data_IF_790398572802
#
_entry.id   IF_790398572802
#
_cell.length_a   1.000
_cell.length_b   1.000
_cell.length_c   1.000
_cell.angle_alpha   90.00
_cell.angle_beta   90.00
_cell.angle_gamma   90.00
#
_symmetry.space_group_name_H-M   'P 1'
#
loop_
_entity.id
_entity.type
_entity.pdbx_description
1 polymer ?
#
# COMPACT_ATOMS: atom_id res chain seq x y z
N UNK A 1 -2.89 -22.65 12.46
CA UNK A 1 -2.06 -24.04 12.84
C UNK A 1 -0.65 -23.74 11.31
N UNK A 2 0.22 -23.42 11.64
CA UNK A 2 1.59 -23.20 11.09
C UNK A 2 1.67 -24.15 10.43
N UNK A 3 1.85 -24.00 9.07
CA UNK A 3 2.46 -24.86 7.73
C UNK A 3 3.65 -25.02 7.84
N UNK A 4 4.35 -26.47 7.19
CA UNK A 4 5.41 -26.73 7.00
C UNK A 4 6.42 -25.36 6.37
N UNK A 5 6.03 -24.87 5.77
CA UNK A 5 6.89 -23.90 4.78
C UNK A 5 6.11 -22.98 4.55
N UNK A 6 6.21 -21.56 4.78
CA UNK A 6 5.91 -20.20 4.45
C UNK A 6 6.62 -19.20 4.20
N UNK A 7 5.93 -17.92 3.64
CA UNK A 7 6.58 -17.11 2.62
C UNK A 7 5.70 -15.63 2.96
N UNK A 8 5.93 -14.73 3.68
CA UNK A 8 5.50 -13.35 4.43
C UNK A 8 5.98 -12.42 3.45
N UNK A 9 5.22 -11.87 2.80
CA UNK A 9 5.74 -10.81 1.60
C UNK A 9 4.61 -9.68 2.01
N UNK A 10 5.15 -8.32 1.07
CA UNK A 10 5.03 -6.98 1.40
C UNK A 10 5.76 -6.22 1.27
N UNK A 11 5.42 -4.97 0.78
CA UNK A 11 5.96 -3.96 1.13
C UNK A 11 6.66 -3.24 2.16
N UNK A 12 7.89 -2.43 1.83
CA UNK A 12 8.71 -2.12 3.33
C UNK A 12 7.84 -1.13 3.72
N UNK A 13 7.25 -1.33 5.18
CA UNK A 13 6.46 -0.79 6.35
C UNK A 13 5.02 -1.64 6.26
N UNK A 14 5.02 -2.65 5.41
CA UNK A 14 3.68 -3.05 5.74
C UNK A 14 3.03 -3.50 6.90
N UNK A 15 4.21 -3.91 7.47
CA UNK A 15 4.21 -4.45 9.24
C UNK A 15 4.33 -6.35 8.95
N UNK A 16 5.13 -6.69 7.86
CA UNK A 16 5.65 -7.83 8.02
C UNK A 16 6.50 -8.39 9.19
N UNK A 17 7.35 -7.69 9.79
CA UNK A 17 7.95 -7.90 11.31
C UNK A 17 6.97 -8.22 12.13
N UNK A 18 5.65 -6.94 12.58
CA UNK A 18 5.02 -7.41 13.57
C UNK A 18 4.48 -8.29 13.01
N UNK A 19 3.87 -9.04 12.19
CA UNK A 19 3.27 -9.91 11.39
C UNK A 19 4.12 -11.30 12.15
N UNK A 20 5.01 -11.09 11.84
CA UNK A 20 5.76 -12.61 12.36
C UNK A 20 5.98 -12.80 13.67
N UNK A 21 6.32 -11.73 14.50
CA UNK A 21 6.42 -11.77 15.99
C UNK A 21 4.80 -11.84 16.06
N UNK A 22 3.49 -11.84 15.66
CA UNK A 22 2.79 -11.62 15.75
C UNK A 22 2.00 -13.18 15.77
N UNK A 23 2.81 -13.87 14.49
CA UNK A 23 2.55 -15.29 14.48
C UNK A 23 3.56 -16.44 15.64
N UNK A 24 5.02 -15.60 15.75
CA UNK A 24 6.03 -16.43 16.55
C UNK A 24 4.74 -16.29 17.85
N UNK A 25 4.22 -15.34 18.78
CA UNK A 25 4.12 -14.89 19.62
C UNK A 25 2.65 -15.59 20.17
N UNK A 26 2.14 -15.64 19.03
CA UNK A 26 0.35 -15.98 19.12
C UNK A 26 -0.05 -17.08 18.33
N UNK A 27 0.68 -18.16 17.72
CA UNK A 27 0.30 -19.08 16.64
C UNK A 27 1.35 -20.28 17.02
N UNK A 28 2.52 -19.88 17.45
CA UNK A 28 3.57 -20.63 17.68
C UNK A 28 4.09 -21.15 19.65
N UNK A 29 4.62 -20.07 20.50
CA UNK A 29 5.05 -20.17 21.37
C UNK A 29 4.21 -20.14 22.25
N UNK A 30 2.23 -20.15 22.02
CA UNK A 30 1.52 -20.43 22.69
C UNK A 30 1.32 -22.10 23.20
N UNK A 31 1.63 -22.75 22.13
CA UNK A 31 0.83 -24.30 21.57
C UNK A 31 2.25 -25.00 21.65
N UNK A 32 3.84 -24.45 21.30
CA UNK A 32 4.65 -25.20 20.82
C UNK A 32 6.08 -25.27 21.55
N UNK A 33 6.34 -25.87 22.25
CA UNK A 33 7.98 -25.86 23.05
C UNK A 33 9.00 -25.97 22.35
N UNK A 34 9.08 -26.37 20.98
CA UNK A 34 9.73 -26.69 20.01
C UNK A 34 11.22 -25.53 19.89
N UNK A 35 12.20 -25.47 19.32
CA UNK A 35 13.04 -24.10 19.27
C UNK A 35 12.76 -23.24 18.42
N UNK A 36 12.95 -22.03 18.48
CA UNK A 36 12.76 -20.98 17.56
C UNK A 36 13.85 -20.17 16.78
N UNK A 37 14.71 -19.98 15.41
CA UNK A 37 15.35 -19.76 15.62
C UNK A 37 15.17 -18.32 14.67
N UNK A 38 15.62 -17.67 14.68
CA UNK A 38 15.23 -15.89 13.87
C UNK A 38 16.57 -14.83 13.43
N UNK A 39 16.68 -14.24 12.90
CA UNK A 39 17.53 -12.98 12.89
C UNK A 39 16.70 -12.10 12.62
N UNK A 40 15.26 -12.21 13.42
CA UNK A 40 14.34 -11.21 13.90
C UNK A 40 15.19 -10.05 15.18
N UNK A 41 14.83 -9.06 15.13
CA UNK A 41 15.43 -7.90 16.28
C UNK A 41 14.62 -7.82 17.24
N UNK A 42 14.97 -9.29 17.88
CA UNK A 42 13.35 -9.87 19.29
C UNK A 42 14.00 -8.94 20.85
N UNK A 43 12.96 -8.12 21.31
CA UNK A 43 13.31 -8.15 22.91
C UNK A 43 13.15 -9.86 23.64
N UNK A 44 14.25 -10.83 23.26
CA UNK A 44 13.19 -12.06 24.10
C UNK A 44 13.04 -12.33 25.63
N UNK A 45 13.04 -11.54 26.66
CA UNK A 45 13.27 -11.04 27.71
C UNK A 45 11.18 -10.72 27.50
N UNK A 46 11.12 -10.13 26.87
CA UNK A 46 9.80 -9.09 26.91
C UNK A 46 8.81 -10.22 26.31
N UNK A 47 9.42 -11.21 25.09
CA UNK A 47 8.13 -12.08 24.48
C UNK A 47 7.93 -13.17 25.53
N UNK A 48 9.43 -13.67 26.31
CA UNK A 48 8.94 -14.52 27.11
C UNK A 48 7.95 -14.13 28.53
N UNK A 49 8.08 -13.01 28.89
CA UNK A 49 7.27 -12.53 29.82
C UNK A 49 5.69 -12.30 29.44
N UNK A 50 5.60 -12.04 27.91
CA UNK A 50 4.46 -11.88 27.56
C UNK A 50 3.80 -12.88 27.49
N UNK A 51 4.55 -14.30 26.96
CA UNK A 51 4.12 -15.52 26.72
C UNK A 51 3.79 -16.27 28.13
N UNK A 52 4.12 -15.70 29.13
CA UNK A 52 3.96 -16.57 30.37
C UNK A 52 2.54 -16.07 30.74
N UNK A 53 2.33 -14.59 30.13
CA UNK A 53 0.90 -13.86 30.77
C UNK A 53 -0.18 -14.20 30.04
N UNK A 54 0.31 -14.87 28.76
CA UNK A 54 -0.71 -15.19 27.74
C UNK A 54 -1.11 -16.78 28.00
N UNK A 55 -0.21 -17.75 28.94
CA UNK A 55 -0.37 -18.99 28.74
C UNK A 55 -0.82 -19.32 30.51
N UNK A 56 -0.52 -18.46 31.21
CA UNK A 56 -1.34 -18.39 32.70
C UNK A 56 -2.12 -18.94 32.80
N UNK A 57 -3.47 -18.64 32.14
CA UNK A 57 -5.14 -19.20 32.52
C UNK A 57 -4.90 -20.27 31.65
N UNK A 58 -4.08 -21.05 31.10
CA UNK A 58 -3.83 -22.55 30.31
C UNK A 58 -2.74 -23.41 30.65
N UNK A 59 -2.51 -23.06 31.94
CA UNK A 59 -1.26 -23.74 32.55
C UNK A 59 -1.69 -25.28 32.90
N UNK A 60 -2.80 -25.39 33.06
CA UNK A 60 -3.50 -26.97 33.19
C UNK A 60 -3.49 -27.88 32.30
N UNK A 61 -3.84 -26.90 30.97
CA UNK A 61 -4.37 -27.72 29.39
C UNK A 61 -2.67 -27.84 28.74
N UNK A 62 -1.89 -27.33 29.54
CA UNK A 62 -0.26 -27.32 28.95
C UNK A 62 0.48 -28.26 30.20
N UNK A 63 -0.28 -28.67 30.85
CA UNK A 63 0.58 -30.14 31.63
C UNK A 63 1.47 -28.98 32.68
N UNK A 64 1.12 -27.53 33.43
CA UNK A 64 1.98 -26.70 33.90
C UNK A 64 1.95 -25.54 33.50
N UNK A 65 2.08 -24.81 34.57
CA UNK A 65 3.03 -22.76 33.63
C UNK A 65 4.16 -22.88 33.07
N UNK A 66 3.96 -22.20 32.26
CA UNK A 66 5.34 -22.01 31.10
C UNK A 66 5.73 -20.84 31.92
N UNK A 67 7.37 -21.25 32.19
CA UNK A 67 7.89 -19.76 32.81
C UNK A 67 8.21 -19.01 31.63
N UNK A 68 8.94 -18.05 31.59
CA UNK A 68 9.56 -16.46 31.21
C UNK A 68 10.73 -17.44 30.26
N UNK A 69 11.75 -17.90 31.68
CA UNK A 69 13.20 -18.41 31.56
C UNK A 69 12.96 -19.51 30.62
N UNK A 70 11.73 -20.86 30.07
CA UNK A 70 11.84 -21.65 29.73
C UNK A 70 11.52 -21.34 27.81
N UNK A 71 10.30 -20.22 28.01
CA UNK A 71 10.62 -19.57 26.86
C UNK A 71 11.80 -19.04 25.97
N UNK A 72 12.12 -18.05 26.74
CA UNK A 72 13.50 -17.31 26.49
C UNK A 72 14.25 -18.17 26.48
N UNK A 73 14.93 -19.30 26.60
CA UNK A 73 15.89 -20.85 26.24
C UNK A 73 15.42 -21.26 24.64
N UNK A 74 14.21 -20.90 24.29
CA UNK A 74 13.59 -21.45 23.46
C UNK A 74 13.98 -20.44 22.06
N UNK A 75 14.32 -19.11 22.81
CA UNK A 75 14.61 -17.91 21.53
C UNK A 75 15.95 -17.93 20.84
N UNK A 76 16.73 -18.77 20.03
CA UNK A 76 18.20 -18.46 19.59
C UNK A 76 18.16 -17.29 18.12
N UNK A 77 18.76 -16.42 18.75
CA UNK A 77 18.76 -15.37 17.42
C UNK A 77 20.03 -15.54 16.88
N UNK A 78 20.10 -15.37 15.33
CA UNK A 78 21.11 -15.71 14.71
C UNK A 78 21.48 -13.84 14.56
N UNK A 79 22.80 -14.27 14.79
CA UNK A 79 23.57 -12.61 14.85
C UNK A 79 23.70 -11.88 13.55
N UNK A 80 23.80 -10.91 12.92
CA UNK A 80 24.22 -10.02 11.99
C UNK A 80 25.16 -10.19 11.21
N UNK A 81 26.37 -10.56 12.15
CA UNK A 81 27.56 -11.31 11.17
C UNK A 81 27.10 -12.49 10.20
N UNK A 82 26.40 -13.52 11.13
CA UNK A 82 25.86 -14.68 10.41
C UNK A 82 24.86 -14.41 9.12
N UNK A 83 24.30 -13.30 9.65
CA UNK A 83 22.92 -13.27 8.33
C UNK A 83 23.72 -12.80 7.48
N UNK A 84 25.08 -12.15 7.43
CA UNK A 84 25.72 -11.21 6.56
C UNK A 84 26.62 -12.46 5.67
N UNK A 85 27.40 -12.87 6.57
CA UNK A 85 27.33 -14.18 5.96
C UNK A 85 27.10 -15.30 5.15
N UNK A 86 25.57 -15.35 5.33
CA UNK A 86 24.52 -16.16 4.37
C UNK A 86 24.06 -15.51 3.16
N UNK A 87 24.26 -14.06 3.30
CA UNK A 87 24.01 -13.15 2.29
C UNK A 87 25.11 -13.10 0.99
N UNK A 88 26.04 -13.86 1.47
CA UNK A 88 27.33 -13.72 0.74
C UNK A 88 27.11 -15.18 -0.21
N UNK A 89 27.73 -15.22 -1.52
CA UNK A 89 27.65 -16.90 -2.08
C UNK A 89 28.45 -17.81 -1.54
N UNK A 90 28.11 -18.90 -1.52
CA UNK A 90 28.85 -19.90 -1.02
C UNK A 90 30.35 -20.07 -1.41
N UNK A 91 29.91 -19.78 -3.24
CA UNK A 91 31.59 -19.52 -4.22
C UNK A 91 32.41 -18.67 -3.59
N UNK A 92 31.40 -17.67 -3.34
CA UNK A 92 32.72 -16.64 -2.47
C UNK A 92 33.25 -16.49 -1.44
N UNK A 93 32.97 -17.54 -0.74
CA UNK A 93 33.71 -18.00 0.92
C UNK A 93 32.09 -17.60 1.63
N UNK A 94 30.96 -17.23 1.51
CA UNK A 94 30.08 -17.09 2.08
C UNK A 94 29.70 -18.23 3.22
N UNK A 95 28.41 -18.37 4.28
CA UNK A 95 28.43 -19.61 4.97
C UNK A 95 26.56 -19.62 4.44
N UNK A 96 25.66 -20.88 4.99
CA UNK A 96 24.51 -21.07 5.37
C UNK A 96 23.90 -21.69 6.56
N UNK A 97 22.47 -21.38 6.55
CA UNK A 97 21.66 -21.87 7.80
C UNK A 97 22.22 -23.22 7.89
N UNK A 98 22.17 -24.14 6.98
CA UNK A 98 22.71 -25.56 7.40
C UNK A 98 24.17 -26.13 8.01
N UNK A 99 25.11 -24.75 7.86
CA UNK A 99 26.36 -25.09 8.20
C UNK A 99 26.55 -24.45 10.09
N UNK A 100 25.53 -22.95 10.28
CA UNK A 100 25.73 -22.35 11.05
C UNK A 100 24.51 -22.58 12.26
N UNK A 101 23.48 -23.25 12.03
CA UNK A 101 22.65 -23.86 12.68
C UNK A 101 22.27 -25.27 13.31
N UNK A 102 23.37 -25.27 13.57
CA UNK A 102 23.53 -27.25 14.40
C UNK A 102 24.63 -26.54 15.85
N UNK A 103 23.88 -27.58 16.65
CA UNK A 103 24.71 -27.66 18.02
C UNK A 103 25.87 -28.10 17.71
N UNK A 104 26.52 -28.32 19.16
CA UNK A 104 27.62 -28.95 19.62
C UNK A 104 27.88 -30.20 18.87
N UNK A 105 26.69 -30.83 18.79
CA UNK A 105 27.18 -32.72 18.16
C UNK A 105 26.77 -32.63 16.53
N UNK A 106 26.61 -31.39 16.23
CA UNK A 106 25.97 -31.28 14.79
C UNK A 106 24.96 -31.27 14.34
N UNK A 107 23.38 -31.70 15.19
CA UNK A 107 22.49 -31.66 14.86
C UNK A 107 21.58 -30.23 15.11
N UNK A 108 20.72 -30.46 13.64
CA UNK A 108 19.95 -29.26 13.35
C UNK A 108 19.21 -28.54 14.83
N UNK A 109 19.40 -27.13 14.95
CA UNK A 109 18.93 -26.33 16.37
C UNK A 109 17.59 -25.99 16.10
N UNK A 110 17.21 -26.24 14.89
CA UNK A 110 15.76 -26.14 14.89
C UNK A 110 14.98 -27.32 14.38
N UNK A 111 15.17 -28.92 14.89
CA UNK A 111 14.42 -29.91 14.76
C UNK A 111 13.27 -29.88 15.83
N UNK A 112 12.29 -30.16 15.35
CA UNK A 112 10.73 -29.59 15.84
C UNK A 112 10.72 -28.35 15.79
N UNK A 113 11.32 -27.51 15.45
CA UNK A 113 10.95 -26.15 15.80
C UNK A 113 10.22 -25.31 14.41
N UNK A 114 10.60 -24.00 15.01
CA UNK A 114 10.10 -23.24 13.92
C UNK A 114 11.74 -22.02 13.65
N UNK A 115 11.51 -21.75 12.18
CA UNK A 115 12.50 -20.93 11.76
C UNK A 115 12.08 -20.02 10.85
N UNK A 116 12.38 -18.93 11.29
CA UNK A 116 12.29 -17.23 10.57
C UNK A 116 13.05 -16.35 10.54
N UNK A 117 13.29 -16.24 9.06
CA UNK A 117 14.38 -15.76 8.42
C UNK A 117 13.33 -13.95 7.68
N UNK A 118 13.95 -13.37 8.36
CA UNK A 118 13.77 -11.78 7.81
C UNK A 118 14.52 -11.24 6.74
N UNK A 119 14.22 -10.79 5.54
CA UNK A 119 14.52 -10.27 4.35
C UNK A 119 15.19 -11.41 3.42
N UNK A 120 14.87 -12.63 3.55
CA UNK A 120 15.12 -13.67 2.92
C UNK A 120 15.92 -13.84 1.27
N UNK A 121 15.09 -12.46 0.59
CA UNK A 121 15.36 -12.32 -0.78
C UNK A 121 17.45 -12.21 -0.52
N UNK A 122 17.97 -11.76 0.14
CA UNK A 122 19.17 -11.05 0.21
C UNK A 122 19.86 -12.25 0.58
N UNK A 123 19.36 -13.56 1.22
CA UNK A 123 20.29 -14.71 1.20
C UNK A 123 19.98 -15.61 -0.39
N UNK A 124 18.59 -16.33 -0.37
CA UNK A 124 18.35 -17.72 -1.45
C UNK A 124 17.53 -16.20 -2.79
N UNK A 125 18.17 -14.91 -3.16
CA UNK A 125 17.74 -14.65 -4.34
C UNK A 125 17.71 -15.28 -5.28
N UNK A 126 16.95 -14.78 -6.99
CA UNK A 126 17.34 -15.17 -7.98
C UNK A 126 18.62 -15.00 -8.63
N UNK A 127 19.58 -14.08 -8.02
CA UNK A 127 20.95 -13.02 -8.25
C UNK A 127 21.69 -14.28 -8.10
N UNK A 128 21.55 -15.28 -6.88
CA UNK A 128 22.62 -16.20 -6.33
C UNK A 128 23.22 -17.54 -7.54
N UNK A 129 24.40 -17.76 -7.19
CA UNK A 129 24.88 -18.85 -7.80
C UNK A 129 23.69 -19.92 -7.80
N UNK A 130 23.26 -20.73 -9.33
CA UNK A 130 22.53 -22.24 -8.91
C UNK A 130 23.11 -22.98 -8.22
N UNK A 131 24.06 -23.55 -7.95
CA UNK A 131 24.50 -23.99 -6.70
C UNK A 131 24.33 -23.82 -5.24
N UNK A 132 23.97 -22.63 -5.13
CA UNK A 132 23.51 -21.79 -3.58
C UNK A 132 22.17 -21.89 -3.62
N UNK A 133 21.04 -21.84 -4.58
CA UNK A 133 20.08 -21.64 -4.65
C UNK A 133 19.36 -23.06 -4.59
N UNK A 134 20.14 -23.92 -5.13
CA UNK A 134 20.09 -25.52 -5.55
C UNK A 134 19.88 -25.83 -3.63
N UNK A 135 21.10 -25.51 -3.07
CA UNK A 135 21.15 -26.01 -1.35
C UNK A 135 20.25 -25.61 -0.65
N UNK A 136 19.66 -24.21 -0.74
CA UNK A 136 19.04 -23.64 0.18
C UNK A 136 17.18 -24.21 -0.31
N UNK A 137 17.38 -24.53 -1.54
CA UNK A 137 16.21 -25.46 -1.97
C UNK A 137 15.80 -27.10 -1.52
N UNK A 138 17.45 -27.60 -1.35
CA UNK A 138 17.27 -28.95 -0.63
C UNK A 138 17.05 -28.79 1.02
N UNK A 139 17.69 -27.58 1.53
CA UNK A 139 17.30 -27.53 2.84
C UNK A 139 16.40 -27.01 3.49
N UNK A 140 15.72 -25.65 2.67
CA UNK A 140 13.98 -25.97 2.87
C UNK A 140 13.07 -26.75 2.53
N UNK A 141 13.43 -28.05 1.81
CA UNK A 141 12.90 -29.43 1.47
C UNK A 141 13.25 -30.44 3.04
N UNK A 142 14.46 -30.03 3.73
CA UNK A 142 14.84 -30.72 4.68
C UNK A 142 14.47 -30.77 5.93
N UNK A 143 14.34 -29.53 6.17
CA UNK A 143 13.78 -28.43 7.72
C UNK A 143 12.26 -29.71 7.87
N UNK A 144 11.49 -29.60 7.03
CA UNK A 144 10.35 -30.83 6.93
C UNK A 144 10.25 -31.72 7.97
N UNK A 145 11.34 -32.90 7.26
CA UNK A 145 11.63 -33.90 7.66
C UNK A 145 12.81 -33.89 8.94
N UNK A 146 13.58 -33.01 10.01
CA UNK A 146 13.92 -32.75 10.84
C UNK A 146 12.54 -32.36 11.81
N UNK A 147 12.20 -33.32 12.25
CA UNK A 147 11.22 -33.50 13.36
C UNK A 147 10.09 -32.43 12.78
N UNK A 148 9.55 -32.23 12.17
CA UNK A 148 8.48 -31.53 12.03
C UNK A 148 8.39 -30.33 12.04
N UNK A 149 9.91 -29.82 11.72
CA UNK A 149 10.38 -28.09 11.90
C UNK A 149 9.01 -27.19 10.91
N UNK A 150 9.05 -26.33 11.64
CA UNK A 150 8.05 -25.10 10.10
C UNK A 150 9.43 -24.00 9.98
N UNK A 151 9.11 -23.43 9.00
CA UNK A 151 9.91 -21.92 8.77
C UNK A 151 9.23 -21.23 7.93
N UNK A 152 9.37 -20.02 8.00
CA UNK A 152 8.66 -18.68 7.56
C UNK A 152 9.83 -17.71 7.57
N UNK A 153 9.72 -17.52 5.94
CA UNK A 153 10.55 -16.44 5.17
C UNK A 153 9.85 -15.40 4.97
N UNK A 154 10.47 -13.98 5.69
CA UNK A 154 10.01 -12.93 5.07
C UNK A 154 10.99 -11.86 3.79
N UNK A 155 10.08 -11.60 2.91
CA UNK A 155 10.61 -10.76 1.73
C UNK A 155 9.83 -9.85 1.17
N UNK A 156 9.69 -9.19 0.39
CA UNK A 156 9.19 -7.76 -0.26
C UNK A 156 8.40 -7.71 -1.15
N UNK A 157 8.83 -9.05 -2.11
CA UNK A 157 8.12 -9.73 -3.20
C UNK A 157 8.58 -11.04 -3.10
N UNK A 158 7.68 -11.96 -3.47
CA UNK A 158 7.96 -13.55 -3.62
C UNK A 158 8.33 -13.68 -5.01
N UNK A 159 7.86 -13.05 -6.06
CA UNK A 159 8.21 -13.40 -7.30
C UNK A 159 9.52 -12.80 -7.71
N UNK A 160 9.84 -11.81 -7.22
CA UNK A 160 11.08 -10.80 -7.68
C UNK A 160 12.54 -11.16 -6.38
N UNK A 161 11.97 -11.25 -5.30
CA UNK A 161 12.85 -11.43 -4.16
C UNK A 161 13.71 -12.84 -4.13
N UNK A 162 12.39 -13.69 -4.11
CA UNK A 162 12.96 -15.42 -3.54
C UNK A 162 13.15 -16.37 -5.17
N UNK A 163 13.85 -16.87 -5.07
CA UNK A 163 14.52 -18.15 -6.38
C UNK A 163 13.57 -19.08 -6.57
N UNK A 164 12.65 -19.02 -7.66
CA UNK A 164 11.84 -20.53 -8.24
C UNK A 164 12.16 -21.69 -7.22
N UNK A 165 13.50 -21.88 -6.95
CA UNK A 165 14.01 -23.10 -6.41
C UNK A 165 13.27 -23.24 -4.89
N UNK A 166 13.21 -22.11 -4.51
CA UNK A 166 12.78 -22.17 -2.86
C UNK A 166 11.01 -22.24 -2.72
N UNK A 167 10.82 -20.80 -3.39
CA UNK A 167 9.47 -20.65 -3.51
C UNK A 167 8.59 -21.63 -4.03
N UNK A 168 9.27 -22.89 -4.87
CA UNK A 168 8.22 -24.22 -5.10
C UNK A 168 8.21 -24.96 -4.12
N UNK A 169 9.15 -25.05 -2.88
CA UNK A 169 8.98 -25.91 -1.72
C UNK A 169 7.92 -25.36 -0.66
N UNK A 170 7.84 -24.16 -0.57
CA UNK A 170 6.76 -23.71 -0.09
C UNK A 170 5.34 -23.64 0.09
N UNK A 171 4.29 -23.91 0.68
CA UNK A 171 2.68 -24.23 0.25
C UNK A 171 1.98 -23.26 0.56
N UNK A 172 2.57 -22.34 1.63
CA UNK A 172 1.46 -20.87 1.15
C UNK A 172 2.76 -19.35 1.24
N UNK A 173 2.04 -18.73 0.19
CA UNK A 173 2.43 -17.49 0.32
C UNK A 173 1.63 -16.21 0.69
N UNK A 174 1.68 -15.79 2.30
CA UNK A 174 0.93 -14.90 2.87
C UNK A 174 1.43 -13.13 2.64
N UNK A 175 0.88 -13.05 1.56
CA UNK A 175 0.49 -11.21 1.49
C UNK A 175 -0.11 -10.19 2.13
N UNK A 176 0.78 -9.39 2.84
CA UNK A 176 0.29 -7.83 3.31
C UNK A 176 0.37 -6.84 2.61
N UNK A 177 -0.84 -6.33 2.49
CA UNK A 177 -0.79 -4.80 2.02
C UNK A 177 -1.09 -4.07 3.32
N UNK A 178 -0.54 -3.00 3.43
CA UNK A 178 -1.23 -1.82 3.98
C UNK A 178 -2.59 -1.19 3.93
N UNK A 179 -3.61 -0.64 4.81
CA UNK A 179 -4.60 -0.59 4.20
C UNK A 179 -4.63 1.13 4.59
N UNK A 180 -4.15 1.49 4.84
CA UNK A 180 -3.40 3.07 5.32
C UNK A 180 -4.50 3.65 4.10
N UNK A 181 -4.52 3.18 3.07
CA UNK A 181 -4.99 4.36 1.85
C UNK A 181 -6.22 3.51 1.46
N UNK A 182 -6.85 2.99 2.01
CA UNK A 182 -8.36 2.84 2.48
C UNK A 182 -9.07 3.82 2.44
N UNK A 183 -10.27 4.04 1.64
CA UNK A 183 -10.56 5.69 1.87
C UNK A 183 -12.04 5.56 2.85
N UNK A 184 -12.83 6.24 3.76
CA UNK A 184 -14.29 5.84 3.78
C UNK A 184 -14.88 5.96 2.43
N UNK A 185 -16.28 5.34 2.91
CA UNK A 185 -17.43 5.20 1.96
C UNK A 185 -17.65 6.37 1.20
N UNK A 186 -18.18 7.36 1.89
CA UNK A 186 -18.50 8.61 1.52
C UNK A 186 -17.96 9.84 1.03
N UNK A 187 -16.36 10.27 1.80
CA UNK A 187 -15.90 11.33 1.54
C UNK A 187 -14.60 11.26 0.92
N UNK A 188 -14.43 9.57 1.14
CA UNK A 188 -13.03 9.35 -0.04
C UNK A 188 -11.86 9.71 0.96
N UNK A 189 -11.94 10.13 1.82
CA UNK A 189 -10.60 10.52 2.48
C UNK A 189 -10.00 9.10 3.03
N UNK A 190 -8.50 9.24 3.45
CA UNK A 190 -8.26 7.63 4.06
C UNK A 190 -8.22 7.43 5.42
N UNK A 191 -8.35 6.45 5.61
CA UNK A 191 -8.87 6.20 7.11
C UNK A 191 -7.45 6.74 7.83
N UNK A 192 -6.48 6.43 7.26
CA UNK A 192 -5.03 6.67 7.67
C UNK A 192 -5.37 8.41 8.59
N UNK A 193 -6.54 9.31 7.63
CA UNK A 193 -6.24 10.23 7.80
C UNK A 193 -7.04 10.44 9.57
N UNK A 194 -8.36 9.70 9.42
CA UNK A 194 -9.50 10.12 10.09
C UNK A 194 -8.67 9.31 11.34
N UNK A 195 -7.83 8.37 11.26
CA UNK A 195 -7.33 7.89 12.54
C UNK A 195 -5.95 8.86 13.23
N UNK A 196 -5.31 9.81 12.24
CA UNK A 196 -4.53 10.76 13.03
C UNK A 196 -4.85 11.76 13.70
N UNK A 197 -6.45 12.02 12.78
CA UNK A 197 -6.98 13.10 14.28
C UNK A 197 -7.34 12.48 15.33
N UNK A 198 -8.08 11.62 15.00
CA UNK A 198 -8.46 10.57 16.26
C UNK A 198 -7.74 10.33 17.26
N UNK A 199 -6.76 10.00 17.11
CA UNK A 199 -4.95 9.88 18.07
C UNK A 199 -4.68 10.97 18.57
N UNK A 200 -4.82 11.83 17.97
CA UNK A 200 -4.70 13.07 18.36
C UNK A 200 -5.40 13.48 19.53
N UNK A 201 -6.55 13.64 19.10
CA UNK A 201 -7.71 14.32 19.86
C UNK A 201 -8.00 13.42 21.41
N UNK A 202 -7.85 11.74 21.37
CA UNK A 202 -8.18 11.08 22.34
C UNK A 202 -7.10 10.66 23.11
N UNK A 203 -5.76 10.93 22.44
CA UNK A 203 -4.60 10.14 22.83
C UNK A 203 -4.22 8.56 22.85
N UNK A 204 -5.29 8.05 22.02
CA UNK A 204 -5.28 6.60 21.62
C UNK A 204 -4.24 6.32 20.18
N UNK A 205 -3.62 5.55 20.68
CA UNK A 205 -2.46 5.15 19.49
C UNK A 205 -3.19 4.56 17.89
N UNK A 206 -2.85 4.75 17.04
CA UNK A 206 -2.80 4.79 15.71
C UNK A 206 -3.36 3.12 15.68
N UNK A 207 -4.48 2.86 15.33
CA UNK A 207 -4.77 1.08 15.18
C UNK A 207 -4.06 0.76 13.34
N UNK A 208 -2.78 0.30 13.26
CA UNK A 208 -2.60 0.07 11.86
C UNK A 208 -3.32 -1.12 11.56
N UNK A 209 -3.63 -1.09 10.10
CA UNK A 209 -4.78 -2.50 9.66
C UNK A 209 -3.96 -2.81 8.42
N UNK A 210 -3.97 -4.16 8.18
CA UNK A 210 -3.24 -4.73 6.95
C UNK A 210 -4.30 -6.00 6.50
N UNK A 211 -4.77 -5.81 4.97
CA UNK A 211 -5.32 -6.80 4.40
C UNK A 211 -4.20 -7.71 4.45
N UNK A 212 -4.56 -8.70 5.10
CA UNK A 212 -3.59 -10.05 4.81
C UNK A 212 -4.42 -11.24 3.57
N UNK A 213 -3.88 -11.64 2.75
CA UNK A 213 -4.06 -12.26 1.70
C UNK A 213 -3.59 -13.60 1.89
N UNK A 214 -3.77 -14.93 2.16
CA UNK A 214 -3.30 -16.31 1.86
C UNK A 214 -3.47 -16.63 0.37
N UNK A 215 -2.71 -17.14 -0.22
CA UNK A 215 -2.39 -18.01 -1.18
C UNK A 215 -1.84 -18.89 -1.10
N UNK A 216 -2.31 -20.25 -2.12
CA UNK A 216 -1.83 -21.74 -1.53
C UNK A 216 -1.40 -21.64 -3.06
N UNK A 217 -0.58 -22.91 -3.16
CA UNK A 217 0.02 -22.89 -4.80
C UNK A 217 -0.97 -24.58 -4.88
N UNK A 218 -1.82 -23.84 -6.12
CA UNK A 218 -2.52 -25.17 -7.16
C UNK A 218 -2.53 -25.30 -8.20
N UNK A 219 -2.10 -26.42 -8.78
CA UNK A 219 -1.30 -26.69 -10.11
C UNK A 219 -0.32 -25.96 -11.01
N UNK A 220 0.76 -25.46 -9.94
CA UNK A 220 2.16 -24.63 -9.90
C UNK A 220 1.37 -22.77 -10.26
N UNK A 221 0.18 -22.65 -9.79
CA UNK A 221 -0.24 -20.84 -9.73
C UNK A 221 -0.97 -21.01 -8.41
N UNK A 222 -0.02 -20.08 -7.95
CA UNK A 222 -0.49 -19.23 -6.84
C UNK A 222 -2.56 -18.93 -6.52
N UNK A 223 -3.46 -19.67 -5.65
CA UNK A 223 -4.99 -19.22 -5.76
C UNK A 223 -4.96 -19.09 -4.44
N UNK A 224 -5.51 -17.76 -4.29
CA UNK A 224 -6.18 -17.11 -3.08
C UNK A 224 -7.46 -17.71 -2.38
N UNK A 225 -6.58 -18.54 -1.86
CA UNK A 225 -7.85 -19.31 -0.47
C UNK A 225 -8.22 -18.60 0.28
N UNK A 226 -7.98 -17.13 1.36
CA UNK A 226 -8.55 -16.53 2.51
C UNK A 226 -8.02 -15.33 2.02
N UNK A 227 -8.98 -14.42 2.54
CA UNK A 227 -8.99 -12.65 2.51
C UNK A 227 -8.96 -12.27 3.66
N UNK A 228 -8.54 -12.18 4.66
CA UNK A 228 -8.56 -11.47 6.10
C UNK A 228 -7.80 -9.88 5.84
N UNK A 229 -9.21 -8.81 6.71
CA UNK A 229 -8.45 -7.51 6.95
C UNK A 229 -8.20 -7.85 8.48
N UNK A 230 -7.13 -7.38 9.12
CA UNK A 230 -6.38 -7.51 10.66
C UNK A 230 -5.94 -5.88 10.93
N UNK A 231 -6.04 -6.11 12.50
CA UNK A 231 -5.66 -5.04 13.33
C UNK A 231 -4.35 -5.50 13.72
N UNK A 232 -3.44 -4.46 13.51
CA UNK A 232 -2.41 -5.05 14.15
C UNK A 232 -2.08 -4.54 15.88
N UNK A 233 -2.24 -5.29 16.68
CA UNK A 233 -1.83 -5.25 18.41
C UNK A 233 -0.65 -4.46 18.28
N UNK A 234 -1.21 -3.19 19.03
CA UNK A 234 -0.07 -2.41 19.33
C UNK A 234 1.21 -3.06 20.46
N UNK A 235 0.87 -4.09 21.15
CA UNK A 235 1.69 -4.67 22.25
C UNK A 235 2.24 -5.27 21.31
N UNK A 236 3.08 -5.62 19.94
CA UNK A 236 3.71 -6.35 19.59
C UNK A 236 4.60 -5.46 18.90
N UNK A 237 4.66 -4.66 18.79
CA UNK A 237 5.89 -3.28 19.05
C UNK A 237 6.84 -3.28 19.89
N UNK A 238 6.07 -3.50 20.95
CA UNK A 238 7.18 -3.73 22.47
C UNK A 238 7.67 -4.90 22.12
N UNK A 239 7.26 -5.73 22.02
CA UNK A 239 8.20 -7.30 21.77
C UNK A 239 9.49 -7.30 20.49
N UNK A 240 9.72 -6.46 20.11
CA UNK A 240 11.07 -6.43 19.07
C UNK A 240 11.23 -5.33 19.17
N UNK A 241 12.89 -5.08 18.10
CA UNK A 241 13.17 -3.35 17.57
C UNK A 241 12.98 -3.29 16.41
N UNK A 242 12.17 -2.51 16.11
CA UNK A 242 11.62 -2.02 14.26
C UNK A 242 12.75 -1.21 13.59
N UNK A 243 14.13 -0.62 14.67
CA UNK A 243 14.96 0.50 13.92
C UNK A 243 16.00 -0.75 13.91
N UNK A 244 16.31 -1.56 14.56
CA UNK A 244 17.80 -2.65 14.65
C UNK A 244 17.85 -3.36 13.12
N UNK A 245 17.26 -3.43 12.32
CA UNK A 245 17.05 -4.11 11.32
C UNK A 245 17.56 -3.23 9.40
N UNK A 246 17.66 -2.11 9.94
CA UNK A 246 17.60 -1.33 8.56
C UNK A 246 18.93 -1.41 8.29
N UNK A 247 19.15 -2.06 7.50
CA UNK A 247 20.52 -2.43 6.54
C UNK A 247 20.37 -1.53 5.53
N UNK A 248 19.26 -1.45 5.38
CA UNK A 248 18.82 -0.91 3.83
C UNK A 248 18.23 0.87 4.28
N UNK A 249 18.48 1.97 3.68
CA UNK A 249 17.92 3.51 3.54
C UNK A 249 17.07 3.75 4.39
N UNK A 250 16.83 4.68 5.52
CA UNK A 250 16.33 5.19 6.06
C UNK A 250 14.54 5.53 5.10
N UNK A 251 13.67 4.70 4.81
CA UNK A 251 13.22 4.60 4.40
C UNK A 251 11.50 5.78 4.99
N UNK A 252 11.90 6.97 3.95
CA UNK A 252 11.12 8.05 4.36
C UNK A 252 9.87 7.54 5.02
N UNK A 253 9.81 8.05 5.98
CA UNK A 253 7.99 7.77 6.20
C UNK A 253 7.35 8.75 5.63
N UNK A 254 6.08 8.50 5.11
CA UNK A 254 5.95 8.96 4.25
C UNK A 254 5.43 10.60 4.30
N UNK A 255 5.81 11.86 3.70
CA UNK A 255 6.39 13.23 3.95
C UNK A 255 5.51 13.63 5.24
N UNK A 256 4.13 13.28 4.52
CA UNK A 256 2.44 13.79 4.97
C UNK A 256 2.94 12.85 6.93
N UNK A 257 3.30 12.09 7.47
CA UNK A 257 3.43 11.37 8.57
C UNK A 257 4.31 12.37 9.48
N UNK A 258 5.39 12.75 8.84
CA UNK A 258 6.32 13.17 9.83
C UNK A 258 5.96 14.75 10.14
N UNK A 259 4.32 15.48 8.74
CA UNK A 259 4.32 17.05 9.13
C UNK A 259 3.41 16.72 10.35
N UNK A 260 3.11 15.62 11.10
CA UNK A 260 2.24 15.55 12.50
C UNK A 260 2.70 15.56 13.68
N UNK A 261 3.70 15.21 13.80
CA UNK A 261 4.87 14.58 15.05
C UNK A 261 5.36 16.10 15.46
N UNK A 262 4.86 17.48 14.88
CA UNK A 262 5.12 18.23 15.51
C UNK A 262 4.07 19.76 15.92
N UNK A 263 2.84 19.17 15.06
CA UNK A 263 1.43 19.73 15.47
C UNK A 263 0.67 19.56 16.68
N UNK A 264 0.15 20.58 16.98
CA UNK A 264 -0.63 20.69 18.42
C UNK A 264 -2.40 19.91 17.95
N UNK A 265 -3.23 19.85 18.60
CA UNK A 265 -4.47 19.05 18.35
C UNK A 265 -5.04 19.98 17.78
N UNK A 266 -5.36 21.10 17.81
CA UNK A 266 -6.05 22.11 16.97
C UNK A 266 -5.16 22.43 15.32
N UNK A 267 -3.67 22.14 15.29
CA UNK A 267 -2.93 22.21 14.06
C UNK A 267 -3.37 20.77 13.15
N UNK A 268 -3.75 20.01 13.91
CA UNK A 268 -3.95 18.69 12.97
C UNK A 268 -5.21 18.97 13.00
N UNK A 269 -6.57 19.39 13.15
CA UNK A 269 -7.82 19.41 13.40
C UNK A 269 -7.80 20.68 12.11
N UNK A 270 -7.32 21.50 12.21
CA UNK A 270 -7.06 22.59 11.14
C UNK A 270 -6.55 22.28 10.11
N UNK A 271 -5.72 21.30 10.05
CA UNK A 271 -5.03 20.74 8.51
C UNK A 271 -5.65 20.08 8.03
N UNK A 272 -6.38 19.01 8.61
CA UNK A 272 -7.41 17.98 8.37
C UNK A 272 -9.03 18.48 7.60
N UNK A 273 -8.83 19.59 8.28
CA UNK A 273 -10.53 20.32 7.36
C UNK A 273 -9.60 20.99 6.59
N UNK A 274 -8.95 21.57 6.23
CA UNK A 274 -7.89 22.42 5.31
C UNK A 274 -7.74 21.49 4.15
N UNK A 275 -7.35 20.22 4.62
CA UNK A 275 -7.06 19.30 3.07
C UNK A 275 -7.91 18.66 2.71
N UNK A 276 -8.75 18.07 3.37
CA UNK A 276 -10.61 17.56 2.99
C UNK A 276 -11.83 18.69 3.03
N UNK A 277 -11.69 19.97 3.00
CA UNK A 277 -13.04 20.28 3.21
C UNK A 277 -13.65 20.31 1.67
N UNK A 278 -13.00 20.36 0.48
CA UNK A 278 -13.16 20.05 -0.66
C UNK A 278 -14.50 18.58 -0.74
N UNK A 279 -13.56 17.68 -0.19
CA UNK A 279 -14.00 16.73 -0.57
C UNK A 279 -15.10 16.35 0.55
N UNK A 280 -15.16 17.13 1.36
CA UNK A 280 -16.15 16.95 2.11
C UNK A 280 -17.68 17.93 1.36
N UNK A 281 -17.92 19.16 1.02
CA UNK A 281 -18.23 20.04 0.53
C UNK A 281 -18.41 19.80 -0.91
N UNK A 282 -18.08 19.43 -1.73
CA UNK A 282 -18.11 19.07 -3.13
C UNK A 282 -17.95 17.64 -3.33
N UNK A 283 -18.04 16.81 -2.53
CA UNK A 283 -17.98 15.12 -2.67
C UNK A 283 -19.20 14.55 -3.43
N UNK A 284 -18.92 14.27 -4.47
CA UNK A 284 -19.90 13.37 -4.99
C UNK A 284 -21.10 12.59 -4.08
N UNK A 285 -20.61 11.71 -3.53
CA UNK A 285 -21.28 11.03 -2.90
C UNK A 285 -22.06 11.63 -1.69
N UNK A 286 -21.18 12.57 -1.43
CA UNK A 286 -21.79 13.69 -0.10
C UNK A 286 -23.43 14.41 -0.77
N UNK A 287 -22.86 14.98 -1.65
CA UNK A 287 -24.11 15.56 -2.60
C UNK A 287 -25.11 14.39 -2.71
N UNK A 288 -24.78 13.53 -3.53
CA UNK A 288 -25.89 12.08 -3.27
C UNK A 288 -26.76 12.21 -2.42
N UNK A 289 -25.79 11.86 -1.03
CA UNK A 289 -27.07 11.75 0.55
C UNK A 289 -27.42 12.60 0.50
N UNK A 290 -27.30 14.10 1.08
CA UNK A 290 -27.64 15.78 1.19
C UNK A 290 -28.57 16.41 0.39
N UNK A 291 -28.82 15.82 -1.14
CA UNK A 291 -29.11 16.48 -2.66
C UNK A 291 -31.10 15.70 -2.07
N UNK A 292 -31.14 15.12 -1.79
CA UNK A 292 -32.28 14.21 -1.25
C UNK A 292 -33.11 15.49 0.12
N UNK A 293 -32.30 15.57 0.57
CA UNK A 293 -33.26 16.28 2.05
C UNK A 293 -32.98 17.33 1.91
N UNK A 294 -31.77 18.11 1.28
CA UNK A 294 -31.87 19.38 0.58
C UNK A 294 -33.13 19.65 -0.46
N UNK A 295 -33.52 18.83 -1.44
CA UNK A 295 -34.55 19.11 -1.88
C UNK A 295 -36.29 19.06 -1.07
N UNK A 296 -35.84 18.59 -0.13
CA UNK A 296 -36.98 17.91 1.02
C UNK A 296 -37.34 19.27 1.68
N UNK A 297 -36.24 19.80 2.20
CA UNK A 297 -36.26 20.97 2.74
C UNK A 297 -36.71 21.88 2.06
N UNK A 298 -36.19 22.43 0.56
CA UNK A 298 -36.57 22.83 -0.03
C UNK A 298 -38.19 23.03 -0.59
N UNK A 299 -38.56 21.83 -0.89
CA UNK A 299 -39.83 21.27 -1.60
C UNK A 299 -41.03 21.66 0.03
N UNK A 300 -40.48 21.83 0.93
CA UNK A 300 -41.05 21.59 2.06
C UNK A 300 -41.21 22.74 3.05
N UNK A 301 -39.91 23.04 3.35
CA UNK A 301 -39.46 23.87 4.17
C UNK A 301 -39.75 25.68 4.07
N UNK A 302 -40.88 25.55 2.67
CA UNK A 302 -41.19 26.99 2.00
C UNK A 302 -39.84 27.74 1.14
N UNK A 303 -38.89 26.85 0.93
CA UNK A 303 -37.93 27.39 -0.01
C UNK A 303 -38.75 27.25 -1.69
N UNK A 304 -39.73 26.49 -2.00
CA UNK A 304 -40.97 26.87 -2.76
C UNK A 304 -41.87 27.79 -2.83
N UNK A 305 -42.21 28.32 -1.88
CA UNK A 305 -43.03 29.84 -0.93
C UNK A 305 -42.16 30.87 -1.45
N UNK A 306 -40.92 31.08 -0.93
CA UNK A 306 -39.97 31.99 -1.38
C UNK A 306 -39.90 32.07 -2.93
N UNK A 307 -39.93 31.19 -3.55
CA UNK A 307 -39.39 31.55 -5.24
C UNK A 307 -40.75 31.42 -6.27
N UNK A 308 -41.87 30.70 -5.56
CA UNK A 308 -43.36 31.04 -6.74
C UNK A 308 -43.81 32.05 -6.13
N UNK A 309 -43.60 32.01 -4.52
CA UNK A 309 -45.18 33.40 -4.10
C UNK A 309 -44.91 34.50 -3.27
N UNK A 310 -43.32 35.00 -2.94
CA UNK A 310 -42.60 35.82 -3.27
C UNK A 310 -42.85 36.84 -4.24
N UNK A 311 -42.15 36.45 -5.46
CA UNK A 311 -42.26 37.28 -6.86
C UNK A 311 -43.88 37.61 -7.00
N UNK A 312 -44.73 36.92 -7.26
CA UNK A 312 -45.98 36.98 -7.52
C UNK A 312 -46.79 37.77 -6.29
N UNK A 313 -46.57 37.75 -5.04
CA UNK A 313 -46.42 38.88 -4.49
C UNK A 313 -46.29 40.08 -4.53
N UNK A 314 -44.93 40.38 -4.83
CA UNK A 314 -44.19 41.68 -5.17
C UNK A 314 -44.59 42.17 -6.42
N UNK A 315 -45.11 41.40 -7.28
CA UNK A 315 -45.75 41.79 -8.79
C UNK A 315 -47.32 42.06 -8.40
N UNK A 316 -47.93 41.69 -7.18
CA UNK A 316 -48.89 41.94 -6.88
C UNK A 316 -49.37 43.22 -6.44
N UNK A 317 -48.31 43.73 -5.81
CA UNK A 317 -47.98 45.06 -4.83
C UNK A 317 -47.64 46.16 -5.74
N UNK A 318 -46.50 46.05 -7.36
CA UNK A 318 -46.50 46.54 -7.98
C UNK A 318 -47.76 47.58 -8.90
N UNK A 319 -48.66 46.45 -9.29
CA UNK A 319 -50.26 46.79 -9.09
C UNK A 319 -51.09 47.27 -8.55
N UNK A 320 -51.05 47.21 -7.44
CA UNK A 320 -51.54 47.32 -5.92
C UNK A 320 -51.12 49.26 -5.71
N UNK A 321 -50.77 49.87 -6.00
CA UNK A 321 -50.23 51.49 -5.91
C UNK A 321 -51.30 51.99 -6.82
N UNK A 322 -52.26 52.66 -5.82
CA UNK A 322 -53.09 53.72 -6.19
C UNK A 322 -52.92 55.16 -7.47
N UNK A 323 -53.05 54.93 -8.74
CA UNK A 323 -52.91 56.10 -9.29
C UNK A 323 -53.32 57.05 -8.61
N UNK A 324 -53.10 58.24 -8.09
CA UNK A 324 -53.49 59.28 -7.92
C UNK A 324 -53.53 60.32 -9.23
N UNK A 325 -54.50 60.12 -9.50
CA UNK A 325 -54.91 60.94 -11.03
C UNK A 325 -54.88 62.55 -9.87
N UNK A 326 -54.65 63.52 -10.48
CA UNK A 326 -54.56 64.34 -11.74
C UNK A 326 -53.44 65.45 -11.50
N UNK A 327 -52.66 66.15 -12.56
CA UNK A 327 -52.78 67.10 -13.46
C UNK A 327 -51.92 67.59 -14.03
N UNK A 328 -52.55 68.07 -15.52
CA UNK A 328 -52.37 68.39 -16.65
C UNK A 328 -50.41 68.96 -17.31
N UNK A 329 -50.27 68.17 -17.96
CA UNK A 329 -49.82 69.34 -19.23
C UNK A 329 -49.21 68.59 -20.43
N UNK A 330 -50.38 69.24 -21.93
CA UNK A 330 -50.00 68.72 -22.87
C UNK A 330 -48.76 69.15 -23.51
N UNK A 331 -48.08 68.31 -24.68
CA UNK A 331 -47.40 69.13 -25.81
C UNK A 331 -47.13 67.79 -26.63
N UNK A 332 -47.69 67.80 -27.55
CA UNK A 332 -47.28 67.11 -28.72
C UNK A 332 -45.51 66.35 -29.16
N UNK A 333 -45.98 65.09 -30.24
CA UNK A 333 -45.50 65.03 -31.47
C UNK A 333 -45.14 63.94 -32.17
N UNK A 334 -45.82 63.51 -33.07
CA UNK A 334 -45.23 62.59 -34.20
C UNK A 334 -44.77 61.19 -34.17
N UNK A 335 -44.98 60.27 -34.02
CA UNK A 335 -45.12 59.49 -35.82
C UNK A 335 -45.03 57.80 -35.75
N UNK A 336 -45.80 57.65 -36.81
CA UNK A 336 -46.04 56.04 -37.37
C UNK A 336 -44.84 55.51 -38.38
N UNK A 337 -45.21 53.87 -38.91
CA UNK A 337 -45.52 52.87 -38.13
C UNK A 337 -45.21 52.32 -38.64
N UNK A 338 -45.55 50.52 -38.65
CA UNK A 338 -46.09 49.71 -39.27
C UNK A 338 -46.19 48.17 -39.22
N UNK A 339 -47.37 47.63 -39.21
CA UNK A 339 -47.45 46.29 -39.81
C UNK A 339 -47.55 44.95 -38.82
N UNK A 340 -48.54 44.39 -38.45
CA UNK A 340 -49.48 43.71 -39.22
C UNK A 340 -49.06 42.02 -38.81
N UNK A 341 -50.17 41.52 -38.18
CA UNK A 341 -50.83 40.24 -38.86
C UNK A 341 -50.02 38.91 -38.16
N UNK A 342 -50.57 37.71 -37.69
CA UNK A 342 -51.96 37.29 -37.93
C UNK A 342 -52.65 35.58 -37.20
N UNK A 343 -53.39 35.98 -37.14
CA UNK A 343 -54.18 34.22 -36.63
C UNK A 343 -53.74 33.58 -37.72
N UNK A 344 -54.11 31.69 -36.90
CA UNK A 344 -55.07 31.33 -36.06
C UNK A 344 -54.65 30.06 -36.05
N UNK A 345 -55.06 29.44 -35.04
CA UNK A 345 -55.32 27.62 -35.61
C UNK A 345 -56.12 26.51 -36.32
N UNK A 346 -55.74 25.80 -36.60
CA UNK A 346 -56.89 24.84 -35.93
C UNK A 346 -56.49 23.34 -35.38
N UNK A 347 -57.14 22.13 -34.98
CA UNK A 347 -56.92 21.57 -34.95
C UNK A 347 -57.55 20.52 -36.34
N UNK A 348 -57.05 19.16 -35.44
CA UNK A 348 -57.74 18.07 -35.80
C UNK A 348 -56.99 17.06 -36.26
N UNK A 349 -57.52 15.85 -34.91
CA UNK A 349 -57.31 13.89 -35.20
C UNK A 349 -56.61 13.21 -36.51
N UNK A 350 -56.25 11.76 -36.11
CA UNK A 350 -56.67 10.89 -35.29
C UNK A 350 -55.78 9.74 -35.60
N UNK A 351 -55.47 9.07 -34.71
CA UNK A 351 -55.00 7.20 -35.34
C UNK A 351 -54.05 6.74 -36.01
N UNK A 352 -52.92 6.34 -36.05
CA UNK A 352 -52.40 4.59 -36.43
C UNK A 352 -51.58 4.31 -35.45
N UNK A 353 -52.03 2.91 -35.27
CA UNK A 353 -50.86 2.03 -34.98
C UNK A 353 -49.15 2.27 -35.52
N UNK A 354 -48.14 1.49 -34.26
CA UNK A 354 -47.71 0.47 -34.11
C UNK A 354 -46.36 0.66 -33.68
N UNK A 355 -46.20 -0.60 -33.28
CA UNK A 355 -45.04 -1.38 -32.67
C UNK A 355 -43.64 -0.40 -31.26
N UNK A 356 -43.69 -1.42 -30.10
CA UNK A 356 -42.37 -1.17 -29.34
C UNK A 356 -41.56 -1.27 -29.99
N UNK A 357 -40.18 -0.42 -30.97
CA UNK A 357 -38.74 -0.20 -30.75
C UNK A 357 -38.19 0.23 -29.75
N UNK A 358 -37.08 -0.66 -28.98
CA UNK A 358 -36.75 -0.63 -27.91
C UNK A 358 -35.88 1.17 -28.58
N UNK A 359 -35.71 2.27 -27.75
CA UNK A 359 -34.99 2.91 -27.90
C UNK A 359 -33.46 2.93 -28.43
N UNK A 360 -32.92 3.16 -28.98
CA UNK A 360 -31.53 2.85 -29.97
C UNK A 360 -30.90 4.34 -28.84
N UNK A 361 -29.85 3.57 -27.90
CA UNK A 361 -29.34 4.50 -27.10
C UNK A 361 -28.19 5.10 -27.83
N UNK A 362 -28.88 6.55 -28.11
CA UNK A 362 -27.82 7.65 -28.43
C UNK A 362 -26.39 7.33 -28.53
N UNK A 363 -25.78 6.57 -29.55
CA UNK A 363 -24.10 6.81 -29.60
C UNK A 363 -23.67 8.20 -30.00
N UNK A 364 -23.90 8.72 -28.58
CA UNK A 364 -22.97 9.92 -28.74
C UNK A 364 -21.15 9.44 -28.78
N UNK A 365 -20.86 9.08 -29.95
CA UNK A 365 -19.34 9.33 -30.11
C UNK A 365 -18.29 10.36 -29.89
N UNK A 366 -18.37 10.56 -28.47
CA UNK A 366 -17.13 10.41 -27.67
C UNK A 366 -16.52 9.80 -27.14
N UNK A 367 -15.83 8.95 -27.72
CA UNK A 367 -14.71 8.19 -26.61
C UNK A 367 -14.20 9.31 -25.73
N UNK A 368 -14.30 8.77 -24.76
CA UNK A 368 -13.50 9.67 -23.22
C UNK A 368 -11.71 9.35 -24.12
N UNK A 369 -10.97 10.24 -24.04
CA UNK A 369 -9.67 10.08 -24.20
C UNK A 369 -9.26 9.36 -23.24
N UNK A 370 -8.65 8.89 -23.06
CA UNK A 370 -7.84 8.10 -22.20
C UNK A 370 -6.74 8.45 -21.95
N UNK A 371 -6.17 9.57 -22.15
CA UNK A 371 -4.92 10.23 -21.55
C UNK A 371 -4.33 10.12 -20.56
N UNK A 372 -2.82 9.17 -20.33
CA UNK A 372 -2.50 9.25 -19.05
C UNK A 372 -2.12 10.83 -18.58
N UNK A 373 -2.79 11.02 -17.07
CA UNK A 373 -2.57 12.53 -16.31
C UNK A 373 -1.62 12.55 -15.80
N UNK A 374 -1.02 11.60 -15.22
CA UNK A 374 0.06 11.14 -14.25
C UNK A 374 0.99 10.02 -14.29
N UNK A 375 2.20 10.64 -14.16
CA UNK A 375 3.25 9.09 -14.04
C UNK A 375 4.19 8.93 -12.46
N UNK A 376 3.55 8.06 -11.71
CA UNK A 376 4.15 8.09 -10.58
C UNK A 376 5.47 7.17 -10.34
N UNK A 377 6.27 7.01 -9.39
CA UNK A 377 7.59 6.06 -9.46
C UNK A 377 6.77 4.46 -9.16
N UNK A 378 5.75 4.23 -9.27
CA UNK A 378 5.25 2.74 -8.90
C UNK A 378 4.11 2.39 -10.41
N UNK A 379 3.57 3.50 -10.85
CA UNK A 379 2.23 3.56 -11.10
C UNK A 379 1.48 4.96 -12.11
N UNK A 380 0.86 4.38 -12.76
CA UNK A 380 -0.10 6.02 -14.08
C UNK A 380 -1.36 5.80 -13.53
N UNK A 381 -1.62 7.23 -13.80
CA UNK A 381 -2.95 7.63 -13.44
C UNK A 381 -3.23 7.59 -14.94
N UNK A 382 -4.46 7.69 -15.46
CA UNK A 382 -5.37 7.64 -16.38
C UNK A 382 -6.61 9.07 -16.21
N UNK A 383 -6.91 9.33 -17.51
CA UNK A 383 -7.70 10.74 -17.55
C UNK A 383 -8.91 10.42 -16.90
N UNK A 384 -9.66 9.58 -16.49
CA UNK A 384 -10.94 8.86 -15.71
C UNK A 384 -10.44 8.50 -14.56
N UNK A 385 -9.57 9.14 -13.68
CA UNK A 385 -8.89 8.63 -12.57
C UNK A 385 -8.87 6.80 -12.37
N UNK A 386 -8.06 6.74 -13.31
CA UNK A 386 -8.28 4.69 -13.10
C UNK A 386 -6.62 4.84 -12.85
N UNK A 387 -5.70 4.18 -11.90
CA UNK A 387 -4.61 3.65 -11.23
C UNK A 387 -4.18 2.33 -11.65
N UNK A 388 -3.23 2.18 -12.74
CA UNK A 388 -1.76 1.26 -13.22
C UNK A 388 -1.39 1.03 -12.10
N UNK A 389 -1.14 0.01 -11.05
CA UNK A 389 0.98 -0.25 -10.74
C UNK A 389 1.03 -1.63 -11.19
N UNK A 390 2.34 -1.56 -11.27
CA UNK A 390 2.66 -2.58 -11.75
C UNK A 390 2.74 -4.18 -10.53
N UNK A 391 1.96 -4.67 -11.14
CA UNK A 391 1.19 -6.64 -10.88
C UNK A 391 -0.15 -6.28 -10.71
N UNK A 392 -0.98 -5.01 -11.01
CA UNK A 392 -2.00 -4.58 -10.55
C UNK A 392 -3.11 -5.31 -12.12
N UNK A 393 -4.28 -5.30 -11.86
CA UNK A 393 -5.17 -5.74 -12.81
C UNK A 393 -5.77 -4.18 -13.03
N UNK A 394 -5.70 -4.13 -14.51
CA UNK A 394 -6.44 -2.89 -14.95
C UNK A 394 -8.11 -3.74 -14.82
N UNK A 395 -9.00 -2.27 -14.77
CA UNK A 395 -10.23 -2.69 -14.35
C UNK A 395 -11.23 -1.53 -15.36
N UNK A 396 -11.54 -2.10 -16.60
CA UNK A 396 -12.14 -1.49 -17.54
C UNK A 396 -11.25 -0.83 -18.20
N UNK A 397 -11.79 -0.57 -19.46
CA UNK A 397 -11.14 0.09 -20.73
C UNK A 397 -10.63 -0.81 -21.96
N UNK A 398 -9.75 -0.45 -23.17
CA UNK A 398 -9.15 -1.29 -24.02
C UNK A 398 -7.97 -2.27 -23.49
N UNK A 399 -7.41 -2.18 -22.36
CA UNK A 399 -6.50 -3.22 -21.87
C UNK A 399 -7.20 -3.47 -20.24
N UNK A 400 -9.11 -3.79 -20.52
CA UNK A 400 -9.69 -4.89 -19.28
C UNK A 400 -9.22 -6.03 -18.95
N UNK A 401 -9.26 -6.32 -17.76
CA UNK A 401 -8.23 -7.59 -17.51
C UNK A 401 -6.45 -7.81 -17.42
N UNK A 402 -6.33 -7.08 -18.32
CA UNK A 402 -4.76 -6.98 -18.15
C UNK A 402 -3.43 -6.52 -17.31
N UNK A 403 -2.79 -7.10 -16.78
CA UNK A 403 -1.76 -7.01 -15.88
C UNK A 403 -0.82 -6.03 -16.07
N UNK A 404 -0.32 -5.15 -15.47
CA UNK A 404 0.75 -4.05 -15.74
C UNK A 404 1.99 -5.01 -15.38
N UNK A 405 3.05 -5.95 -16.18
CA UNK A 405 3.95 -6.84 -15.88
C UNK A 405 4.92 -5.69 -15.52
N UNK A 406 5.31 -4.75 -16.26
CA UNK A 406 6.85 -4.01 -16.26
C UNK A 406 6.39 -2.51 -16.66
N UNK A 407 6.72 -1.45 -16.11
CA UNK A 407 6.36 -0.43 -16.07
C UNK A 407 7.88 0.46 -15.74
N UNK A 408 8.62 1.56 -16.81
CA UNK A 408 8.97 2.52 -16.96
C UNK A 408 8.69 3.82 -17.12
N UNK A 409 8.26 4.46 -15.55
CA UNK A 409 8.35 5.15 -15.15
C UNK A 409 9.09 6.39 -16.45
N UNK A 410 10.42 6.15 -16.86
CA UNK A 410 11.36 7.36 -17.06
C UNK A 410 10.82 7.22 -18.21
N UNK A 411 10.85 5.53 -19.24
CA UNK A 411 11.00 5.48 -20.51
C UNK A 411 9.47 6.18 -21.26
N UNK A 412 8.57 6.10 -20.47
CA UNK A 412 6.53 6.39 -20.78
C UNK A 412 6.19 5.22 -21.40
N UNK A 413 6.79 3.96 -21.00
CA UNK A 413 6.38 2.20 -21.80
C UNK A 413 6.18 1.45 -20.48
N UNK A 414 4.63 0.65 -20.68
CA UNK A 414 3.81 -0.51 -19.58
C UNK A 414 4.34 -1.31 -20.68
N UNK A 415 4.68 -2.52 -20.11
CA UNK A 415 3.74 -3.58 -20.88
C UNK A 415 2.78 -4.87 -19.76
N UNK A 416 2.19 -5.19 -21.03
CA UNK A 416 1.13 -5.77 -19.99
C UNK A 416 1.57 -7.54 -20.37
N UNK A 417 0.48 -7.87 -19.42
CA UNK A 417 0.28 -9.22 -19.49
C UNK A 417 -0.04 -10.19 -20.80
N UNK A 418 0.06 -9.26 -21.62
CA UNK A 418 -0.33 -10.06 -23.05
C UNK A 418 0.65 -10.00 -24.01
N UNK A 419 1.77 -9.27 -23.12
CA UNK A 419 3.01 -9.04 -24.27
C UNK A 419 2.91 -7.54 -24.95
N UNK A 420 1.56 -7.10 -24.78
CA UNK A 420 1.79 -5.38 -25.64
C UNK A 420 2.44 -4.38 -24.83
N UNK A 421 3.42 -3.60 -25.68
CA UNK A 421 3.90 -2.52 -25.29
C UNK A 421 2.95 -1.21 -25.78
N UNK A 422 2.71 -0.53 -24.64
CA UNK A 422 2.05 0.71 -24.43
C UNK A 422 2.78 2.26 -24.15
N UNK A 423 2.73 3.10 -24.87
CA UNK A 423 3.61 4.50 -24.94
C UNK A 423 2.38 5.44 -23.64
N UNK A 424 2.39 5.24 -22.26
CA UNK A 424 1.60 5.49 -21.07
C UNK A 424 1.83 7.62 -21.66
N UNK A 425 2.58 7.67 -22.51
CA UNK A 425 2.47 9.05 -22.70
C UNK A 425 1.43 9.69 -23.58
N UNK A 426 0.93 9.01 -24.50
CA UNK A 426 0.68 9.02 -26.25
C UNK A 426 -1.04 7.91 -25.91
N UNK A 427 -0.95 7.03 -25.29
CA UNK A 427 -1.80 5.65 -25.04
C UNK A 427 -2.02 4.57 -26.90
N UNK A 428 -0.75 5.02 -27.19
CA UNK A 428 -0.76 3.94 -28.32
C UNK A 428 -0.19 2.74 -28.17
N UNK A 429 -0.24 1.48 -29.10
CA UNK A 429 0.78 0.45 -28.92
C UNK A 429 2.37 1.26 -29.50
N UNK A 430 2.83 0.90 -28.09
CA UNK A 430 4.86 1.24 -29.00
C UNK A 430 5.08 0.68 -29.65
N UNK A 431 4.10 -0.08 -30.87
CA UNK A 431 5.15 -1.15 -31.68
C UNK A 431 6.04 0.13 -33.01
N UNK A 432 5.46 1.57 -32.75
CA UNK A 432 5.80 2.31 -33.58
C UNK A 432 7.48 2.75 -32.93
N UNK A 433 7.89 2.96 -31.94
CA UNK A 433 8.89 3.14 -30.93
C UNK A 433 10.37 1.89 -31.49
N UNK A 434 9.64 1.36 -32.60
CA UNK A 434 11.37 0.17 -33.16
C UNK A 434 11.90 1.41 -33.71
N UNK A 435 12.92 2.31 -32.85
CA UNK A 435 14.28 2.81 -33.51
C UNK A 435 15.18 2.21 -32.63
N UNK A 436 15.95 1.52 -33.13
CA UNK A 436 17.17 0.84 -32.53
C UNK A 436 18.20 1.62 -31.05
N UNK A 437 17.85 3.11 -30.84
CA UNK A 437 18.63 3.60 -30.30
C UNK A 437 18.40 3.96 -29.00
N UNK A 438 17.54 3.57 -28.61
CA UNK A 438 17.58 3.22 -26.97
C UNK A 438 18.12 2.28 -25.75
N UNK A 439 18.67 1.24 -26.99
CA UNK A 439 19.71 0.76 -25.83
C UNK A 439 21.33 0.82 -26.85
N UNK A 440 21.97 1.90 -26.27
CA UNK A 440 23.19 1.89 -26.00
C UNK A 440 23.23 1.70 -24.63
N UNK A 441 23.78 0.63 -23.96
CA UNK A 441 24.75 0.30 -23.16
C UNK A 441 25.64 1.54 -22.80
N UNK A 442 25.66 2.33 -22.10
CA UNK A 442 26.86 2.94 -21.48
C UNK A 442 28.06 1.22 -20.74
N UNK A 443 28.50 0.93 -21.83
CA UNK A 443 29.59 0.39 -21.25
C UNK A 443 30.61 1.17 -20.25
N UNK A 444 30.82 0.03 -19.70
CA UNK A 444 32.13 0.66 -18.46
C UNK A 444 33.43 0.72 -19.44
N UNK A 445 34.14 2.11 -19.22
CA UNK A 445 35.01 1.81 -20.44
C UNK A 445 36.06 1.28 -19.25
N UNK A 446 36.68 0.47 -19.92
CA UNK A 446 38.26 0.00 -19.39
C UNK A 446 38.92 0.97 -19.29
N UNK A 447 39.53 0.73 -17.68
CA UNK A 447 40.37 1.84 -17.52
C UNK A 447 41.47 1.04 -17.15
N UNK A 448 42.45 0.65 -18.42
CA UNK A 448 43.96 0.67 -18.58
C UNK A 448 44.48 1.42 -17.74
N UNK A 449 45.39 1.15 -16.09
CA UNK A 449 46.72 1.96 -15.83
C UNK A 449 46.86 3.24 -16.34
N UNK A 450 46.88 4.08 -15.32
CA UNK A 450 48.07 4.70 -14.55
C UNK A 450 48.21 4.92 -13.34
N UNK A 451 49.53 5.24 -12.62
CA UNK A 451 49.75 5.24 -11.23
C UNK A 451 49.60 6.49 -10.58
N UNK A 452 49.27 6.57 -9.60
CA UNK A 452 50.14 7.58 -8.10
C UNK A 452 48.88 8.07 -7.93
N UNK A 453 48.01 7.51 -6.27
CA UNK A 453 47.48 8.41 -5.71
C UNK A 453 47.79 7.52 -4.14
N UNK A 454 48.70 6.51 -4.10
CA UNK A 454 48.63 6.20 -2.67
C UNK A 454 49.89 6.80 -1.61
N UNK A 455 49.10 8.24 -1.54
CA UNK A 455 50.63 9.19 -0.64
C UNK A 455 49.91 10.09 0.27
N UNK A 456 48.66 10.17 0.41
CA UNK A 456 48.23 11.41 1.28
C UNK A 456 46.99 11.16 2.51
N UNK A 457 47.21 9.93 2.71
CA UNK A 457 46.05 9.74 3.91
C UNK A 457 46.98 8.76 5.28
N UNK A 458 48.73 8.89 4.91
CA UNK A 458 49.38 7.72 5.91
C UNK A 458 49.84 9.24 6.23
N UNK A 459 49.66 10.74 6.76
CA UNK A 459 50.02 11.70 7.24
C UNK A 459 49.76 12.53 8.56
N UNK A 460 48.02 12.14 8.40
CA UNK A 460 47.13 12.82 9.47
C UNK A 460 46.76 12.16 10.47
N UNK A 461 47.46 10.21 10.57
CA UNK A 461 47.42 10.04 12.10
C UNK A 461 48.54 9.67 13.04
N UNK A 462 49.33 10.24 12.84
CA UNK A 462 50.60 10.14 13.41
C UNK A 462 50.79 11.54 14.22
N UNK A 463 50.14 12.96 14.21
CA UNK A 463 50.47 13.71 14.80
C UNK A 463 49.28 13.72 16.49
N UNK A 464 48.58 13.03 16.56
CA UNK A 464 47.62 12.66 17.65
C UNK A 464 47.81 11.83 19.02
N UNK A 465 49.20 11.43 19.39
CA UNK A 465 50.01 10.21 19.88
C UNK A 465 50.33 10.98 20.82
N UNK A 466 50.95 12.18 20.97
CA UNK A 466 52.24 12.74 21.89
C UNK A 466 51.51 13.76 23.05
N UNK A 467 50.40 14.29 23.24
CA UNK A 467 50.08 14.56 24.29
C UNK A 467 48.72 14.31 25.33
N UNK A 468 49.86 13.35 26.09
CA UNK A 468 48.95 13.26 27.28
C UNK A 468 50.03 12.21 28.17
N UNK A 469 51.39 12.76 28.52
CA UNK A 469 51.81 12.00 29.81
C UNK A 469 53.21 12.82 30.14
N UNK A 470 52.64 13.44 31.34
CA UNK A 470 53.92 14.28 32.39
C UNK A 470 53.14 15.20 33.34
N UNK A 471 52.22 14.48 34.61
CA UNK A 471 52.69 15.08 35.48
C UNK A 471 51.89 14.19 36.48
N UNK A 472 52.57 13.84 37.22
CA UNK A 472 52.71 13.40 38.82
C UNK A 472 53.75 12.96 39.33
N UNK A 473 54.46 12.91 40.82
CA UNK A 473 55.55 13.16 41.24
C UNK A 473 56.32 12.10 41.54
#
# INVERSE_FOLDING_TARGET
MLAVGQILEGLQGSGKSSRAVSILVHEYLQDETGPVVTNLPLYVDKIAEYVEKLTADRSEELGGPRKAEDVAKQLHLVDVETSRRWAIDLSQGGSAPWIDLVDEDGRPLYTGGLVIIDECHSFCGPMKSKTHRDKWSTWAREIRHAGGAKFLLITQDVETGVCKEVANVVEFVWSLTSRAWKTDFLVKIPYAAYWQVWSTLTGTEYRHSYRFLIRRKVLRKWVEIEREDRTVDPYIFELYDPHAATVGEEGAAPEDLRLYRGKSRLGVLTWFVWKYWHKVVFGERVWKCLSPIFVLLFLFGGGLNYLLIQPALDMANINGKPSKAAESKEVKKDFQPEMEVKNSLPAVTADTHSDWQPVKKRKDNVTPEWRPVGVFENGVLFGNAYYAEKGIKIDGGPYDEKRVILLHPRDGVAVLSDGRRIDIREDRPAEDLASEDAFRFHGIPSRSESPGRADRRARTAENHLHAEAGTTR
#
